data_IF_485541333496
#
_entry.id   IF_485541333496
#
_cell.length_a   1.000
_cell.length_b   1.000
_cell.length_c   1.000
_cell.angle_alpha   90.00
_cell.angle_beta   90.00
_cell.angle_gamma   90.00
#
_symmetry.space_group_name_H-M   'P 1'
#
loop_
_entity.id
_entity.type
_entity.pdbx_description
1 polymer ?
#
# COMPACT_ATOMS: atom_id res chain seq x y z
N UNK A 1 -26.59 14.45 0.66
CA UNK A 1 -25.82 14.31 1.88
C UNK A 1 -24.93 12.90 1.89
N UNK A 2 -23.77 12.91 1.61
CA UNK A 2 -22.92 11.92 0.68
C UNK A 2 -21.94 11.84 2.10
N UNK A 3 -22.48 10.19 3.09
CA UNK A 3 -21.36 10.16 4.32
C UNK A 3 -20.18 9.81 3.59
N UNK A 4 -18.82 10.57 3.99
CA UNK A 4 -17.87 10.00 3.54
C UNK A 4 -17.34 9.21 4.67
N UNK A 5 -17.50 7.84 4.31
CA UNK A 5 -16.41 6.67 4.83
C UNK A 5 -15.25 7.06 5.57
N UNK A 6 -15.28 7.03 6.52
CA UNK A 6 -13.85 6.92 7.62
C UNK A 6 -12.64 6.31 6.90
N UNK A 7 -11.33 6.28 6.74
CA UNK A 7 -10.34 5.65 6.22
C UNK A 7 -10.26 3.87 6.42
N UNK A 8 -10.53 3.89 7.80
CA UNK A 8 -10.55 3.25 8.85
C UNK A 8 -11.79 1.73 7.97
N UNK A 9 -12.93 2.43 7.88
CA UNK A 9 -14.15 1.56 7.37
C UNK A 9 -13.68 1.07 5.50
N UNK A 10 -13.18 1.89 5.15
CA UNK A 10 -12.81 1.65 3.72
C UNK A 10 -11.54 0.54 3.61
N UNK A 11 -10.84 0.48 4.60
CA UNK A 11 -9.60 -0.50 5.23
C UNK A 11 -10.59 -1.23 5.27
N UNK A 12 -11.64 -1.92 6.31
CA UNK A 12 -12.18 -3.21 6.18
C UNK A 12 -12.73 -3.68 5.16
N UNK A 13 -13.55 -2.88 4.50
CA UNK A 13 -14.47 -3.43 3.27
C UNK A 13 -13.40 -3.81 2.16
N UNK A 14 -12.79 -2.98 1.77
CA UNK A 14 -11.61 -3.68 1.09
C UNK A 14 -11.06 -5.01 1.18
N UNK A 15 -10.98 -5.25 2.80
CA UNK A 15 -10.33 -6.74 2.97
C UNK A 15 -11.15 -7.25 2.77
N UNK A 16 -12.07 -7.21 3.34
CA UNK A 16 -13.68 -8.29 3.37
C UNK A 16 -13.85 -8.30 1.98
N UNK A 17 -13.91 -7.36 0.97
CA UNK A 17 -13.96 -7.41 -0.67
C UNK A 17 -12.57 -8.75 -1.02
N UNK A 18 -11.93 -8.21 -0.52
CA UNK A 18 -10.17 -9.00 -1.11
C UNK A 18 -10.34 -10.51 -0.78
N UNK A 19 -10.82 -10.94 0.28
CA UNK A 19 -11.23 -11.98 0.47
C UNK A 19 -12.11 -12.79 -0.04
N UNK A 20 -13.62 -12.18 -0.35
CA UNK A 20 -14.67 -12.99 -0.75
C UNK A 20 -14.30 -12.89 -2.35
N UNK A 21 -13.03 -12.36 -3.04
CA UNK A 21 -12.60 -12.32 -4.34
C UNK A 21 -12.11 -13.57 -4.19
N UNK A 22 -11.58 -13.92 -3.13
CA UNK A 22 -10.14 -14.61 -3.50
C UNK A 22 -10.84 -16.13 -3.12
N UNK A 23 -11.99 -15.65 -2.24
CA UNK A 23 -13.14 -17.63 -2.08
C UNK A 23 -13.43 -17.73 -3.80
N UNK A 24 -14.25 -16.59 -3.90
CA UNK A 24 -14.92 -16.95 -5.52
C UNK A 24 -13.88 -17.28 -6.57
N UNK A 25 -12.51 -17.14 -6.34
CA UNK A 25 -11.17 -17.77 -7.33
C UNK A 25 -11.45 -18.64 -7.39
N UNK A 26 -10.72 -19.39 -5.75
CA UNK A 26 -10.69 -20.86 -5.46
C UNK A 26 -11.70 -21.64 -5.83
N UNK A 27 -13.18 -21.33 -5.98
CA UNK A 27 -14.17 -21.78 -6.74
C UNK A 27 -14.46 -21.66 -7.74
N UNK A 28 -13.84 -21.04 -8.97
CA UNK A 28 -13.82 -20.86 -10.21
C UNK A 28 -14.95 -20.36 -10.56
N UNK A 29 -15.78 -19.24 -9.76
CA UNK A 29 -16.60 -18.21 -9.70
C UNK A 29 -15.73 -16.81 -10.23
N UNK A 30 -15.75 -16.97 -11.17
CA UNK A 30 -15.17 -15.79 -11.75
C UNK A 30 -16.20 -14.36 -12.08
N UNK A 31 -17.11 -14.88 -12.70
CA UNK A 31 -18.19 -14.06 -13.04
C UNK A 31 -18.88 -12.98 -11.42
N UNK A 32 -18.83 -13.92 -10.78
CA UNK A 32 -19.23 -13.47 -9.28
C UNK A 32 -18.34 -12.41 -8.85
N UNK A 33 -16.87 -13.36 -8.58
CA UNK A 33 -16.04 -12.70 -8.67
C UNK A 33 -15.69 -10.97 -9.32
N UNK A 34 -16.43 -10.77 -10.44
CA UNK A 34 -15.99 -9.81 -11.18
C UNK A 34 -16.50 -8.57 -11.04
N UNK A 35 -17.86 -9.08 -10.58
CA UNK A 35 -19.16 -8.12 -9.73
C UNK A 35 -18.50 -7.40 -8.32
N UNK A 36 -17.34 -7.71 -8.19
CA UNK A 36 -16.88 -7.22 -6.91
C UNK A 36 -15.57 -6.18 -6.77
N UNK A 37 -15.43 -6.21 -8.23
CA UNK A 37 -14.25 -5.53 -8.70
C UNK A 37 -14.16 -4.02 -8.61
N UNK A 38 -15.72 -3.64 -9.60
CA UNK A 38 -16.03 -2.18 -9.54
C UNK A 38 -16.22 -1.51 -8.17
N UNK A 39 -16.57 -1.73 -6.63
CA UNK A 39 -16.56 -1.50 -5.61
C UNK A 39 -15.47 -1.20 -5.00
N UNK A 40 -14.32 -2.86 -5.33
CA UNK A 40 -13.01 -2.68 -4.33
C UNK A 40 -12.11 -1.07 -5.17
N UNK A 41 -12.40 -0.98 -6.24
CA UNK A 41 -11.67 -0.06 -6.91
C UNK A 41 -12.32 1.50 -6.51
N UNK A 42 -13.64 1.58 -6.32
CA UNK A 42 -13.63 3.14 -5.28
C UNK A 42 -13.51 2.78 -4.60
N UNK A 43 -13.77 2.45 -3.27
CA UNK A 43 -12.64 2.07 -2.02
C UNK A 43 -10.75 2.51 -2.68
N UNK A 44 -10.81 1.86 -3.41
CA UNK A 44 -8.95 1.71 -3.04
C UNK A 44 -8.77 3.54 -3.42
N UNK A 45 -9.56 3.64 -4.55
CA UNK A 45 -9.15 4.88 -4.89
C UNK A 45 -9.72 6.66 -3.93
N UNK A 46 -10.15 6.11 -2.95
CA UNK A 46 -10.80 7.11 -1.44
C UNK A 46 -9.68 6.67 -0.36
N UNK A 47 -8.91 5.37 -0.39
CA UNK A 47 -8.02 5.15 0.44
C UNK A 47 -6.95 5.90 0.43
N UNK A 48 -6.83 6.56 2.16
CA UNK A 48 -5.27 7.03 2.60
C UNK A 48 -4.14 6.24 3.04
N UNK A 49 -3.71 6.08 2.05
CA UNK A 49 -2.10 5.03 2.72
C UNK A 49 -1.23 5.90 3.39
N UNK A 50 -1.67 7.28 3.76
CA UNK A 50 -0.83 7.78 4.77
C UNK A 50 0.50 8.20 4.57
N UNK A 51 1.06 8.42 3.11
CA UNK A 51 2.48 8.32 2.30
C UNK A 51 2.14 9.85 2.21
N UNK A 52 3.37 10.65 2.42
CA UNK A 52 4.15 11.91 1.74
C UNK A 52 4.54 11.81 0.76
N UNK A 53 4.72 13.06 -0.16
CA UNK A 53 5.86 13.39 -1.38
C UNK A 53 7.22 13.59 -0.34
N UNK A 54 8.50 12.94 -1.37
CA UNK A 54 9.81 12.82 -0.68
C UNK A 54 10.02 12.00 1.03
N UNK A 55 8.84 11.35 1.34
CA UNK A 55 9.12 10.14 2.18
C UNK A 55 9.72 9.23 1.66
N UNK A 56 10.83 8.38 2.78
CA UNK A 56 11.33 7.40 2.55
C UNK A 56 10.65 5.95 2.77
N UNK A 57 10.74 4.90 1.89
CA UNK A 57 9.89 4.12 1.90
C UNK A 57 10.10 2.73 1.72
N UNK A 58 9.83 1.45 1.92
CA UNK A 58 9.97 0.49 1.46
C UNK A 58 9.30 -0.04 0.33
N UNK A 59 9.76 -0.75 -0.74
CA UNK A 59 8.75 -1.25 -1.50
C UNK A 59 9.06 -2.70 -2.37
N UNK A 60 8.13 -3.58 -2.94
CA UNK A 60 8.53 -4.65 -3.78
C UNK A 60 8.63 -4.02 -5.46
N UNK A 61 8.42 -3.13 -6.17
CA UNK A 61 8.05 -2.58 -7.11
C UNK A 61 9.59 -3.33 -8.26
N UNK A 62 10.52 -3.07 -7.74
CA UNK A 62 11.92 -3.95 -8.65
C UNK A 62 11.98 -5.41 -8.20
N UNK A 63 11.94 -5.77 -7.19
CA UNK A 63 12.06 -7.59 -6.94
C UNK A 63 10.52 -7.79 -5.91
N UNK A 64 10.00 -8.49 -6.54
CA UNK A 64 8.21 -8.69 -5.96
C UNK A 64 8.48 -9.55 -4.49
N UNK A 65 9.23 -10.15 -4.05
CA UNK A 65 9.70 -10.51 -2.41
C UNK A 65 10.19 -10.24 -1.76
N UNK A 66 10.76 -9.33 -1.99
CA UNK A 66 12.03 -8.23 -0.96
C UNK A 66 11.64 -6.73 -1.04
N UNK A 67 11.27 -6.64 0.29
CA UNK A 67 10.70 -5.18 0.84
C UNK A 67 12.18 -4.56 1.66
N UNK A 68 13.04 -4.75 1.13
CA UNK A 68 14.36 -4.35 1.68
C UNK A 68 14.62 -2.97 0.47
N UNK A 69 13.95 -2.86 -0.67
CA UNK A 69 14.53 -1.76 -1.22
C UNK A 69 13.70 -0.67 -0.65
N UNK A 70 14.54 0.42 -0.48
CA UNK A 70 14.05 1.96 -0.54
C UNK A 70 13.90 2.51 -1.66
N UNK A 71 13.06 3.68 -1.63
CA UNK A 71 12.30 4.21 -2.45
C UNK A 71 12.36 5.97 -1.68
N UNK A 72 12.47 6.99 -2.85
CA UNK A 72 11.67 8.00 -2.16
C UNK A 72 10.32 8.53 -3.30
N UNK A 73 9.17 9.06 -2.54
CA UNK A 73 8.22 9.28 -3.14
C UNK A 73 8.42 10.62 -4.10
N UNK A 74 8.32 10.78 -5.08
CA UNK A 74 8.12 11.74 -5.66
C UNK A 74 6.81 12.29 -5.98
N UNK A 75 5.98 11.58 -6.24
CA UNK A 75 4.10 12.05 -7.00
C UNK A 75 3.65 11.23 -6.91
N UNK A 76 1.88 12.10 -5.94
CA UNK A 76 1.04 10.41 -5.48
C UNK A 76 -0.19 11.17 -6.57
N UNK A 77 -1.02 9.90 -7.60
CA UNK A 77 -1.88 10.50 -7.93
C UNK A 77 -3.08 10.06 -7.88
N UNK A 78 -4.13 10.43 -8.52
CA UNK A 78 -5.78 10.47 -7.92
C UNK A 78 -6.44 9.08 -8.22
N UNK A 79 -5.69 8.01 -8.80
CA UNK A 79 -6.08 6.62 -8.48
C UNK A 79 -5.24 5.97 -7.58
N UNK A 80 -4.55 6.46 -6.19
CA UNK A 80 -3.97 6.30 -5.48
C UNK A 80 -2.45 5.24 -6.40
N UNK A 81 -1.85 5.54 -6.94
CA UNK A 81 -0.49 5.09 -7.76
C UNK A 81 0.57 6.61 -7.28
N UNK A 82 1.76 5.79 -6.46
CA UNK A 82 3.28 6.41 -6.72
C UNK A 82 3.91 6.58 -7.70
N UNK A 83 4.33 7.73 -7.98
CA UNK A 83 5.75 7.73 -8.47
C UNK A 83 6.81 7.56 -7.23
N UNK A 84 7.60 6.51 -7.74
CA UNK A 84 8.78 6.09 -6.70
C UNK A 84 10.37 6.06 -7.40
N UNK A 85 11.30 6.72 -6.92
CA UNK A 85 12.34 6.44 -7.27
C UNK A 85 13.58 6.01 -6.30
N UNK A 86 13.97 5.01 -7.04
CA UNK A 86 15.29 3.91 -6.14
C UNK A 86 16.70 5.13 -6.21
N UNK A 87 17.71 4.85 -5.34
CA UNK A 87 19.04 5.15 -5.71
C UNK A 87 19.44 5.12 -6.21
N UNK A 88 19.35 4.52 -7.55
CA UNK A 88 20.08 4.33 -8.88
C UNK A 88 18.95 5.48 -9.71
N UNK A 89 18.47 6.23 -10.03
CA UNK A 89 17.70 6.89 -10.21
C UNK A 89 16.52 6.30 -10.76
N UNK A 90 16.30 5.23 -10.75
CA UNK A 90 14.99 4.60 -11.75
C UNK A 90 13.82 5.11 -10.88
N UNK A 91 13.06 5.45 -11.94
CA UNK A 91 11.54 5.86 -11.26
C UNK A 91 10.17 4.29 -11.81
N UNK A 92 9.01 4.51 -11.45
CA UNK A 92 8.03 3.60 -11.86
C UNK A 92 6.92 3.90 -11.38
N UNK A 93 6.04 3.87 -11.48
CA UNK A 93 4.51 4.17 -10.54
C UNK A 93 4.05 2.51 -10.05
N UNK A 94 3.79 2.79 -8.98
CA UNK A 94 3.20 1.11 -8.15
C UNK A 94 1.83 1.82 -7.45
N UNK A 95 0.80 0.88 -7.24
CA UNK A 95 0.32 0.61 -6.15
C UNK A 95 0.35 1.20 -4.67
N UNK A 96 -0.32 1.67 -4.08
CA UNK A 96 0.12 1.70 -2.44
C UNK A 96 0.34 0.68 -1.79
N UNK A 97 -0.23 -0.64 -2.36
CA UNK A 97 -0.09 -1.89 -1.23
C UNK A 97 1.51 -2.48 -1.61
N UNK A 98 2.27 -1.71 -2.57
CA UNK A 98 3.53 -2.18 -2.90
C UNK A 98 4.43 -1.23 -2.24
N UNK A 99 4.16 -0.02 -1.14
CA UNK A 99 4.64 0.58 -0.33
C UNK A 99 4.54 0.14 0.81
N UNK A 100 5.46 0.08 1.84
CA UNK A 100 5.03 0.43 3.36
C UNK A 100 6.30 1.28 4.04
N UNK A 101 6.00 2.29 5.25
CA UNK A 101 6.58 3.09 5.63
C UNK A 101 8.16 1.90 6.28
N UNK A 102 9.38 2.91 6.43
CA UNK A 102 10.58 2.08 6.73
C UNK A 102 10.14 1.78 8.41
N UNK A 103 10.48 1.20 9.20
CA UNK A 103 9.89 0.72 10.43
C UNK A 103 11.52 1.59 10.86
N UNK A 104 11.41 2.06 12.04
CA UNK A 104 12.32 2.93 12.68
C UNK A 104 12.75 1.88 13.57
N UNK A 105 13.80 1.10 13.71
CA UNK A 105 14.62 0.26 14.34
C UNK A 105 14.44 1.45 15.78
N UNK A 106 13.86 0.96 16.36
CA UNK A 106 13.70 2.12 18.18
C UNK A 106 14.83 1.92 18.53
N UNK A 107 16.01 2.82 18.82
CA UNK A 107 17.25 2.98 19.43
C UNK A 107 17.56 1.87 20.21
N UNK A 108 18.18 1.28 20.28
CA UNK A 108 18.61 0.04 21.53
C UNK A 108 19.20 1.08 22.51
N UNK A 109 18.68 0.88 23.46
CA UNK A 109 18.78 1.93 25.08
C UNK A 109 20.32 1.53 25.11
N UNK A 110 20.80 2.73 25.03
CA UNK A 110 22.04 3.12 25.18
C UNK A 110 22.64 2.08 26.50
N UNK A 111 23.70 1.13 26.27
CA UNK A 111 24.16 0.67 27.56
C UNK A 111 25.01 1.70 28.16
N UNK A 112 24.89 2.61 29.32
CA UNK A 112 26.04 3.37 29.91
C UNK A 112 26.44 2.01 30.21
N UNK A 113 27.94 1.79 30.36
CA UNK A 113 28.94 1.38 31.29
C UNK A 113 29.48 2.57 31.65
N UNK A 114 28.91 2.50 32.80
CA UNK A 114 29.55 3.01 34.24
C UNK A 114 30.64 2.21 34.45
N UNK A 115 31.99 2.31 34.29
CA UNK A 115 33.42 2.37 34.59
C UNK A 115 33.77 2.38 36.00
#
# INVERSE_FOLDING_TARGET
MTTIMSNEEVYKEMMDISRKMNELYKENKLNERNELVPRWRELYRIYDFGFSIKEKVQTIAWRRTNWNEEAIIIEHTKDNKFLIRNEKGLEVYVPGFHIRKIKEEEPEPMQLTLF
#
